data_IF_620711357432
#
_entry.id   IF_620711357432
#
_cell.length_a   1.000
_cell.length_b   1.000
_cell.length_c   1.000
_cell.angle_alpha   90.00
_cell.angle_beta   90.00
_cell.angle_gamma   90.00
#
_symmetry.space_group_name_H-M   'P 1'
#
loop_
_entity.id
_entity.type
_entity.pdbx_description
1 polymer ?
#
# COMPACT_ATOMS: atom_id res chain seq x y z
N UNK A 1 24.77 7.90 -14.65
CA UNK A 1 25.43 6.92 -14.21
C UNK A 1 24.69 6.02 -15.34
N UNK A 2 25.49 5.43 -16.08
CA UNK A 2 25.15 4.54 -17.20
C UNK A 2 24.82 3.30 -16.93
N UNK A 3 23.73 2.56 -17.33
CA UNK A 3 23.38 1.31 -17.37
C UNK A 3 24.05 -0.07 -17.48
N UNK A 4 25.29 0.40 -17.14
CA UNK A 4 26.79 -0.09 -17.41
C UNK A 4 27.03 0.10 -16.47
N UNK A 5 27.06 0.36 -15.46
CA UNK A 5 27.52 1.24 -14.53
C UNK A 5 27.12 1.00 -12.67
N UNK A 6 25.95 0.48 -12.56
CA UNK A 6 25.30 -0.41 -11.69
C UNK A 6 25.81 -1.32 -10.87
N UNK A 7 26.43 -1.22 -9.92
CA UNK A 7 27.08 -2.12 -9.07
C UNK A 7 25.70 -2.97 -8.24
N UNK A 8 25.92 -3.68 -8.51
CA UNK A 8 24.87 -5.19 -7.17
C UNK A 8 25.09 -4.59 -6.33
N UNK A 9 25.70 -3.63 -5.46
CA UNK A 9 25.95 -3.54 -4.46
C UNK A 9 25.11 -1.94 -4.14
N UNK A 10 24.56 -1.50 -5.04
CA UNK A 10 23.77 -0.21 -4.90
C UNK A 10 22.55 -0.48 -4.08
N UNK A 11 21.98 0.25 -2.83
CA UNK A 11 20.63 -0.20 -2.38
C UNK A 11 19.60 0.66 -2.24
N UNK A 12 18.60 0.62 -1.73
CA UNK A 12 17.19 1.47 -2.00
C UNK A 12 17.31 2.86 -1.09
N UNK A 13 18.68 3.16 -0.59
CA UNK A 13 18.57 4.55 0.03
C UNK A 13 19.48 5.16 -0.85
N UNK A 14 19.75 4.54 -1.95
CA UNK A 14 20.48 5.31 -3.33
C UNK A 14 19.53 5.99 -4.09
N UNK A 15 18.48 5.01 -4.59
CA UNK A 15 17.28 5.32 -5.02
C UNK A 15 16.28 6.51 -4.76
N UNK A 16 16.27 6.61 -3.00
CA UNK A 16 15.98 8.39 -2.69
C UNK A 16 16.76 9.26 -2.80
N UNK A 17 17.80 9.23 -3.12
CA UNK A 17 19.21 10.12 -3.43
C UNK A 17 18.50 10.68 -4.74
N UNK A 18 18.35 10.07 -5.64
CA UNK A 18 18.15 10.74 -7.52
C UNK A 18 17.42 12.09 -7.37
N UNK A 19 18.34 12.62 -8.60
CA UNK A 19 18.12 13.82 -8.63
C UNK A 19 17.07 13.88 -9.73
N UNK A 20 15.86 15.17 -10.06
CA UNK A 20 15.02 14.93 -10.61
C UNK A 20 15.23 15.35 -12.61
N UNK A 21 16.52 15.30 -12.68
CA UNK A 21 17.24 15.00 -14.05
C UNK A 21 17.30 13.58 -14.46
N UNK A 22 17.04 12.92 -13.41
CA UNK A 22 17.86 11.52 -13.92
C UNK A 22 16.24 11.07 -14.06
N UNK A 23 15.22 10.85 -13.66
CA UNK A 23 13.85 11.00 -13.67
C UNK A 23 13.43 11.27 -15.30
N UNK A 24 13.77 12.41 -15.75
CA UNK A 24 13.47 12.72 -16.80
C UNK A 24 14.03 12.33 -18.06
N UNK A 25 15.19 11.48 -18.10
CA UNK A 25 15.55 10.72 -19.02
C UNK A 25 14.89 9.42 -19.00
N UNK A 26 14.58 8.86 -17.73
CA UNK A 26 13.90 7.33 -17.72
C UNK A 26 13.27 7.20 -18.38
N UNK A 27 12.12 8.64 -18.03
CA UNK A 27 10.23 8.82 -18.99
C UNK A 27 10.37 9.35 -20.47
N UNK A 28 11.60 9.15 -21.44
CA UNK A 28 11.22 9.70 -22.55
C UNK A 28 11.75 8.27 -23.52
N UNK A 29 12.44 7.08 -23.13
CA UNK A 29 12.58 6.00 -23.60
C UNK A 29 11.50 5.01 -23.72
N UNK A 30 10.29 5.34 -23.22
CA UNK A 30 9.48 4.32 -23.24
C UNK A 30 7.77 4.85 -23.67
N UNK A 31 7.45 5.01 -24.52
CA UNK A 31 7.69 4.44 -25.50
C UNK A 31 6.09 5.31 -26.53
N UNK A 32 6.58 4.78 -28.34
CA UNK A 32 5.86 4.90 -29.50
C UNK A 32 6.47 4.30 -30.64
N UNK A 33 5.72 3.44 -31.06
CA UNK A 33 5.63 3.12 -32.99
C UNK A 33 5.23 3.57 -33.37
N UNK A 34 5.28 4.69 -34.27
CA UNK A 34 4.79 4.93 -35.30
C UNK A 34 5.57 5.03 -36.48
N UNK A 35 4.86 4.59 -37.44
CA UNK A 35 5.57 4.15 -39.12
C UNK A 35 4.52 5.46 -39.74
N UNK A 36 5.89 5.77 -40.52
CA UNK A 36 5.97 7.39 -41.04
C UNK A 36 7.05 8.24 -41.03
N UNK A 37 7.41 8.47 -42.42
CA UNK A 37 8.63 9.73 -41.84
C UNK A 37 8.06 10.64 -40.88
N UNK A 38 8.74 10.81 -39.93
CA UNK A 38 8.17 12.53 -39.14
C UNK A 38 8.11 13.49 -39.60
N UNK A 39 8.30 14.16 -40.85
CA UNK A 39 7.34 15.24 -41.59
C UNK A 39 5.72 15.03 -41.96
N UNK A 40 6.27 14.30 -41.96
CA UNK A 40 4.02 13.52 -42.46
C UNK A 40 3.68 13.42 -41.37
N UNK A 41 4.02 13.02 -40.13
CA UNK A 41 3.31 13.09 -39.00
C UNK A 41 3.09 14.20 -38.57
N UNK A 42 4.64 15.06 -38.76
CA UNK A 42 4.37 16.48 -38.07
C UNK A 42 3.42 17.53 -38.89
N UNK A 43 3.06 17.21 -39.88
CA UNK A 43 1.94 18.00 -41.36
C UNK A 43 0.58 17.70 -40.43
N UNK A 44 0.45 15.88 -40.19
CA UNK A 44 -1.00 16.00 -40.07
C UNK A 44 -1.19 15.88 -38.64
N UNK A 45 -0.15 16.28 -37.28
CA UNK A 45 0.08 16.52 -36.48
C UNK A 45 -1.03 18.47 -36.05
N UNK A 46 -0.08 19.28 -37.29
CA UNK A 46 -0.32 20.35 -37.02
C UNK A 46 -1.69 20.81 -37.52
N UNK A 47 -2.30 20.18 -38.57
CA UNK A 47 -3.51 20.04 -39.51
C UNK A 47 -4.86 19.70 -38.01
N UNK A 48 -4.65 18.83 -37.61
CA UNK A 48 -5.11 18.05 -36.66
C UNK A 48 -5.76 19.41 -35.42
N UNK A 49 -4.48 19.88 -35.10
CA UNK A 49 -4.77 21.30 -33.99
C UNK A 49 -5.55 22.44 -34.46
N UNK A 50 -5.83 22.43 -35.26
CA UNK A 50 -6.36 24.14 -36.28
C UNK A 50 -7.67 23.82 -35.94
N UNK A 51 -8.49 22.84 -36.14
CA UNK A 51 -10.01 22.32 -36.00
C UNK A 51 -10.76 21.71 -35.19
N UNK A 52 -10.28 21.68 -33.83
CA UNK A 52 -11.12 21.15 -33.06
C UNK A 52 -11.30 22.23 -31.93
N UNK A 53 -11.87 23.01 -31.57
CA UNK A 53 -12.74 23.50 -30.66
C UNK A 53 -13.66 22.51 -30.01
N UNK A 54 -13.61 22.11 -29.37
CA UNK A 54 -14.69 20.99 -28.56
C UNK A 54 -13.82 19.42 -28.05
N UNK A 55 -13.88 19.67 -26.61
CA UNK A 55 -14.22 18.35 -25.47
C UNK A 55 -13.51 16.95 -25.71
N UNK A 56 -12.09 17.16 -25.02
CA UNK A 56 -11.41 15.93 -24.01
C UNK A 56 -10.55 16.51 -23.63
N UNK A 57 -9.94 16.59 -22.65
CA UNK A 57 -8.37 16.83 -22.07
C UNK A 57 -8.03 15.38 -21.53
N UNK A 58 -7.13 14.92 -22.23
CA UNK A 58 -5.80 13.91 -21.90
C UNK A 58 -5.41 15.05 -21.06
N UNK A 59 -5.07 14.61 -19.98
CA UNK A 59 -4.07 15.50 -19.20
C UNK A 59 -2.04 15.37 -19.53
N UNK A 60 -1.71 16.57 -19.35
CA UNK A 60 -0.48 16.76 -20.25
C UNK A 60 0.79 15.80 -19.29
N UNK A 61 1.87 15.69 -19.84
CA UNK A 61 2.99 14.44 -19.25
C UNK A 61 3.63 15.70 -18.06
N UNK A 62 3.19 17.48 -18.39
CA UNK A 62 3.51 18.16 -17.16
C UNK A 62 2.83 17.94 -16.00
N UNK A 63 1.15 18.44 -16.16
CA UNK A 63 0.43 17.73 -15.19
C UNK A 63 0.69 17.02 -14.66
N UNK A 64 0.77 15.64 -15.04
CA UNK A 64 1.29 14.10 -14.43
C UNK A 64 2.17 14.40 -13.23
N UNK A 65 3.55 14.92 -13.85
CA UNK A 65 4.86 14.45 -12.74
C UNK A 65 4.28 16.03 -11.63
N UNK A 66 3.84 16.76 -11.87
CA UNK A 66 3.38 17.87 -10.94
C UNK A 66 2.07 17.51 -9.96
N UNK A 67 1.12 16.66 -10.86
CA UNK A 67 0.32 15.80 -9.78
C UNK A 67 1.09 14.97 -8.63
N UNK A 68 1.66 14.31 -9.22
CA UNK A 68 2.48 13.27 -8.28
C UNK A 68 3.08 13.77 -7.67
N UNK A 69 3.86 14.98 -7.80
CA UNK A 69 4.90 16.06 -6.86
C UNK A 69 4.53 16.39 -5.37
N UNK A 70 3.29 16.74 -6.15
CA UNK A 70 2.02 17.41 -5.46
C UNK A 70 1.53 16.75 -4.26
N UNK A 71 0.85 15.29 -4.88
CA UNK A 71 0.58 14.04 -4.33
C UNK A 71 1.34 13.76 -3.14
N UNK A 72 2.78 13.74 -2.62
CA UNK A 72 3.67 13.92 -2.18
C UNK A 72 4.50 14.72 -1.09
N UNK A 73 4.29 15.99 -1.49
CA UNK A 73 4.54 17.07 -0.38
C UNK A 73 2.82 17.79 -0.13
N UNK A 74 2.28 16.53 0.69
CA UNK A 74 1.13 17.15 1.11
C UNK A 74 1.04 17.84 2.96
N UNK A 75 0.60 18.67 2.96
CA UNK A 75 0.95 19.60 3.84
C UNK A 75 -0.16 18.96 4.99
N UNK A 76 0.62 18.98 6.33
CA UNK A 76 0.30 17.84 7.49
C UNK A 76 -0.98 18.23 7.85
N UNK A 77 -1.73 19.25 7.98
CA UNK A 77 -3.37 19.63 7.82
C UNK A 77 -4.02 19.17 7.00
N UNK A 78 -3.76 18.54 5.94
CA UNK A 78 -4.11 17.64 4.58
C UNK A 78 -4.00 16.24 4.83
N UNK A 79 -2.74 15.96 5.67
CA UNK A 79 -2.61 14.67 6.35
C UNK A 79 -2.89 14.14 7.50
N UNK A 80 -3.77 15.01 7.97
CA UNK A 80 -4.01 14.57 10.20
C UNK A 80 -5.59 14.50 9.31
N UNK A 81 -5.97 15.15 8.22
CA UNK A 81 -7.87 14.79 7.92
C UNK A 81 -7.88 14.16 7.04
N UNK A 82 -6.68 13.20 6.63
CA UNK A 82 -7.13 11.96 5.43
C UNK A 82 -8.19 10.61 6.04
N UNK A 83 -6.91 10.32 7.20
CA UNK A 83 -7.59 8.87 7.93
C UNK A 83 -9.23 9.19 8.67
N UNK A 84 -9.51 10.50 9.50
CA UNK A 84 -11.03 10.27 9.22
C UNK A 84 -12.00 10.57 8.42
N UNK A 85 -11.61 11.13 6.90
CA UNK A 85 -12.37 11.07 5.94
C UNK A 85 -12.30 9.71 4.98
N UNK A 86 -11.41 9.01 5.08
CA UNK A 86 -11.07 7.65 4.59
C UNK A 86 -11.40 6.33 5.91
N UNK A 87 -12.15 6.87 7.03
CA UNK A 87 -12.58 5.68 7.65
C UNK A 87 -13.92 4.76 6.94
N UNK A 88 -14.00 3.44 7.02
CA UNK A 88 -14.81 2.53 6.35
C UNK A 88 -13.87 2.02 5.50
N UNK A 89 -12.82 2.03 5.18
CA UNK A 89 -12.24 1.31 4.85
C UNK A 89 -12.98 0.86 3.04
N UNK A 90 -12.90 -0.42 3.02
CA UNK A 90 -13.78 -1.12 1.29
C UNK A 90 -14.96 -0.46 1.38
N UNK A 91 -15.80 0.17 2.52
CA UNK A 91 -17.09 0.77 2.23
C UNK A 91 -16.87 2.58 1.35
N UNK A 92 -15.88 2.79 1.53
CA UNK A 92 -15.22 4.56 1.49
C UNK A 92 -14.62 4.71 0.22
N UNK A 93 -14.90 5.12 -0.68
CA UNK A 93 -14.76 5.25 -2.26
C UNK A 93 -13.52 6.14 -1.72
N UNK A 94 -13.14 6.96 -1.01
CA UNK A 94 -12.14 7.90 -0.84
C UNK A 94 -10.99 7.50 -0.13
N UNK A 95 -11.26 5.59 0.31
CA UNK A 95 -9.99 5.23 0.98
C UNK A 95 -9.40 4.73 -0.02
N UNK A 96 -10.44 4.15 -1.35
CA UNK A 96 -9.18 3.61 -2.43
C UNK A 96 -8.77 4.51 -3.70
N UNK A 97 -9.16 5.65 -3.69
CA UNK A 97 -9.29 6.90 -4.58
C UNK A 97 -7.69 7.54 -3.55
N UNK A 98 -7.35 7.50 -2.45
CA UNK A 98 -5.96 7.45 -1.61
C UNK A 98 -5.12 6.87 -1.40
N UNK A 99 -5.35 5.60 -2.06
CA UNK A 99 -4.39 4.24 -1.98
C UNK A 99 -3.74 4.47 -3.36
N UNK A 100 -4.71 5.11 -4.63
CA UNK A 100 -3.86 4.79 -5.90
C UNK A 100 -2.65 5.61 -6.36
N UNK A 101 -1.74 4.97 -6.82
CA UNK A 101 -0.33 5.19 -7.02
C UNK A 101 0.50 5.26 -5.56
N UNK A 102 -0.10 5.09 -4.43
CA UNK A 102 0.93 5.03 -3.35
C UNK A 102 1.71 3.45 -2.91
N UNK A 103 2.24 3.69 -2.16
CA UNK A 103 2.95 2.38 -1.62
C UNK A 103 2.28 2.09 -0.07
N UNK A 104 0.72 1.30 -0.42
CA UNK A 104 0.54 0.80 1.35
C UNK A 104 1.42 -0.30 1.74
N UNK A 105 1.21 -0.37 2.99
CA UNK A 105 1.89 -1.32 4.00
C UNK A 105 1.68 -2.48 3.08
N UNK A 106 1.03 -2.94 3.25
CA UNK A 106 0.31 -4.23 2.31
C UNK A 106 1.23 -4.59 0.97
N UNK A 107 1.75 -3.90 0.84
CA UNK A 107 3.17 -4.08 -0.28
C UNK A 107 4.37 -4.43 0.43
N UNK A 108 5.04 -3.76 1.13
CA UNK A 108 5.93 -3.32 1.25
C UNK A 108 6.89 -4.66 1.26
N UNK A 109 6.39 -5.86 1.65
CA UNK A 109 7.23 -6.72 1.07
C UNK A 109 7.55 -7.26 -0.21
N UNK A 110 6.55 -6.47 -0.84
CA UNK A 110 6.79 -6.97 -2.62
C UNK A 110 8.01 -5.75 -2.62
N UNK A 111 8.22 -4.63 -2.46
CA UNK A 111 8.86 -3.38 -2.54
C UNK A 111 10.45 -4.26 -2.11
N UNK A 112 10.41 -4.58 -0.78
CA UNK A 112 11.64 -5.11 -0.65
C UNK A 112 11.87 -6.26 -0.92
N UNK A 113 11.16 -7.35 -1.10
CA UNK A 113 11.82 -8.51 -2.26
C UNK A 113 11.54 -8.07 -3.44
N UNK A 114 11.18 -7.61 -3.98
CA UNK A 114 11.63 -7.22 -5.30
C UNK A 114 12.74 -7.31 -6.69
N UNK A 115 12.49 -8.13 -7.05
CA UNK A 115 13.22 -7.90 -8.29
C UNK A 115 13.82 -6.56 -9.24
N UNK A 116 15.19 -5.73 -9.51
CA UNK A 116 14.89 -4.85 -10.35
C UNK A 116 14.41 -4.73 -11.97
N UNK A 117 14.36 -5.97 -12.43
CA UNK A 117 13.95 -5.72 -13.81
C UNK A 117 12.07 -6.02 -14.56
N UNK A 118 11.58 -5.48 -13.12
CA UNK A 118 10.09 -5.80 -13.45
C UNK A 118 9.40 -4.54 -12.63
N UNK A 119 9.98 -3.39 -12.30
CA UNK A 119 9.54 -2.10 -11.36
C UNK A 119 8.52 -1.49 -12.28
N UNK A 120 8.64 -1.30 -13.47
CA UNK A 120 7.32 -0.60 -14.08
C UNK A 120 6.24 -1.25 -13.80
N UNK A 121 5.94 -2.91 -13.87
CA UNK A 121 4.97 -3.55 -13.62
C UNK A 121 4.34 -3.37 -12.03
N UNK A 122 5.38 -3.31 -11.39
CA UNK A 122 5.00 -3.17 -9.86
C UNK A 122 4.46 -1.85 -9.71
N UNK A 123 4.89 -0.94 -10.14
CA UNK A 123 4.61 0.89 -10.28
C UNK A 123 3.05 0.74 -10.90
N UNK A 124 3.19 0.05 -11.80
CA UNK A 124 1.69 0.06 -12.63
C UNK A 124 0.44 -0.93 -12.06
N UNK A 125 1.11 -1.98 -10.92
CA UNK A 125 -0.16 -2.21 -9.98
C UNK A 125 -0.75 -1.36 -9.08
N UNK A 126 0.14 -0.66 -8.54
CA UNK A 126 -0.31 0.75 -7.40
C UNK A 126 -1.52 1.33 -8.32
N UNK A 127 -1.77 1.51 -9.32
CA UNK A 127 -2.44 2.46 -10.44
C UNK A 127 -4.08 1.74 -10.48
N UNK A 128 -3.89 0.53 -9.66
CA UNK A 128 -5.54 -0.28 -9.54
C UNK A 128 -5.29 -1.21 -8.53
N UNK A 129 -5.11 -0.48 -7.20
CA UNK A 129 -4.85 -1.64 -6.13
C UNK A 129 -6.19 -2.41 -5.92
N UNK A 130 -7.45 -2.66 -6.50
CA UNK A 130 -8.32 -2.78 -6.64
C UNK A 130 -8.70 -4.06 -7.10
N UNK A 131 -7.85 -4.48 -8.03
CA UNK A 131 -8.39 -5.10 -9.37
C UNK A 131 -8.82 -6.55 -8.74
N UNK A 132 -9.45 -7.04 -7.63
CA UNK A 132 -9.35 -7.94 -7.29
C UNK A 132 -10.65 -8.18 -5.82
N UNK A 133 -11.41 -7.11 -5.48
CA UNK A 133 -12.06 -7.27 -4.79
C UNK A 133 -13.07 -8.57 -4.27
N UNK A 134 -13.38 -8.87 -5.20
CA UNK A 134 -14.91 -9.66 -5.45
C UNK A 134 -14.30 -11.25 -5.85
N UNK A 135 -13.48 -11.66 -4.91
CA UNK A 135 -12.50 -12.99 -4.56
C UNK A 135 -12.81 -13.62 -3.40
N UNK A 136 -13.33 -14.83 -3.35
CA UNK A 136 -13.60 -15.78 -1.78
C UNK A 136 -12.97 -15.29 -0.84
N UNK A 137 -11.56 -15.24 -0.96
CA UNK A 137 -10.70 -14.75 0.30
C UNK A 137 -11.15 -13.77 0.80
N UNK A 138 -11.51 -12.27 0.16
CA UNK A 138 -11.50 -10.74 0.57
C UNK A 138 -12.98 -11.04 0.87
N UNK A 139 -14.18 -11.36 0.27
CA UNK A 139 -15.50 -11.96 0.69
C UNK A 139 -15.65 -12.40 2.00
N UNK A 140 -14.63 -13.51 2.37
CA UNK A 140 -14.23 -14.24 3.49
C UNK A 140 -13.74 -13.15 5.00
N UNK A 141 -13.05 -12.57 4.17
CA UNK A 141 -11.96 -12.05 4.58
C UNK A 141 -12.80 -10.59 5.89
N UNK A 142 -13.76 -9.50 5.01
CA UNK A 142 -14.27 -9.12 5.23
C UNK A 142 -15.98 -9.29 6.17
N UNK A 143 -16.25 -10.52 5.38
CA UNK A 143 -17.50 -11.13 6.65
C UNK A 143 -16.74 -11.55 7.77
N UNK A 144 -15.31 -11.98 8.41
CA UNK A 144 -15.16 -12.23 9.34
C UNK A 144 -14.49 -11.39 10.60
N UNK A 145 -13.50 -10.05 10.10
CA UNK A 145 -13.42 -9.30 10.41
C UNK A 145 -13.93 -8.79 11.72
N UNK A 146 -15.06 -8.56 11.92
CA UNK A 146 -15.90 -7.72 12.78
C UNK A 146 -16.04 -9.25 13.91
N UNK A 147 -16.08 -10.36 13.61
CA UNK A 147 -16.23 -11.17 14.35
C UNK A 147 -15.03 -11.36 15.45
N UNK A 148 -13.70 -11.71 14.18
CA UNK A 148 -12.58 -11.76 15.18
C UNK A 148 -12.01 -10.68 15.91
N UNK A 149 -12.53 -9.42 15.61
CA UNK A 149 -12.27 -8.24 16.29
C UNK A 149 -13.23 -8.48 17.72
N UNK A 150 -14.36 -8.72 17.64
CA UNK A 150 -15.15 -8.63 18.89
C UNK A 150 -14.33 -10.27 20.15
N UNK A 151 -13.95 -11.24 19.36
CA UNK A 151 -13.64 -12.45 19.87
C UNK A 151 -12.13 -12.09 20.32
N UNK A 152 -11.06 -10.92 19.98
CA UNK A 152 -9.95 -10.13 20.51
C UNK A 152 -10.08 -9.62 21.71
N UNK A 153 -11.11 -8.64 21.54
CA UNK A 153 -11.43 -7.90 22.31
C UNK A 153 -11.94 -8.54 24.12
N UNK A 154 -13.03 -9.48 24.01
CA UNK A 154 -13.24 -10.11 24.75
C UNK A 154 -12.39 -11.19 25.20
N UNK A 155 -11.28 -11.66 24.51
CA UNK A 155 -10.19 -12.48 24.98
C UNK A 155 -9.33 -11.63 25.62
N UNK A 156 -8.65 -10.64 25.39
CA UNK A 156 -7.79 -9.36 26.44
C UNK A 156 -8.72 -9.25 27.83
N UNK A 157 -9.93 -8.86 27.57
CA UNK A 157 -10.76 -8.90 28.72
C UNK A 157 -10.61 -9.55 29.71
N UNK A 158 -10.91 -11.02 29.64
CA UNK A 158 -11.19 -12.40 29.62
C UNK A 158 -10.06 -13.21 30.04
N UNK A 159 -8.91 -12.83 29.75
CA UNK A 159 -7.50 -13.37 29.71
C UNK A 159 -6.74 -12.59 31.01
N UNK A 160 -6.88 -11.37 30.10
CA UNK A 160 -5.79 -9.99 30.87
C UNK A 160 -6.33 -9.35 31.88
N UNK A 161 -7.53 -9.44 32.10
CA UNK A 161 -8.34 -8.37 32.77
C UNK A 161 -8.10 -6.58 32.06
N UNK A 162 -8.08 -6.99 30.96
CA UNK A 162 -7.79 -5.70 29.76
C UNK A 162 -9.18 -5.27 29.58
N UNK A 163 -8.99 -3.69 30.29
CA UNK A 163 -10.13 -2.86 29.05
C UNK A 163 -9.49 -2.29 28.20
N UNK A 164 -9.82 -2.63 27.03
CA UNK A 164 -8.93 -2.52 25.31
C UNK A 164 -10.69 -1.71 24.38
N UNK A 165 -10.33 -0.65 23.86
CA UNK A 165 -11.37 0.06 22.78
C UNK A 165 -10.96 -0.42 21.52
N UNK A 166 -11.52 -0.58 20.38
CA UNK A 166 -10.83 -0.51 19.11
C UNK A 166 -11.32 -0.04 18.31
N UNK A 167 -10.66 0.93 17.95
CA UNK A 167 -11.61 2.25 16.77
C UNK A 167 -11.11 1.97 15.67
N UNK A 168 -12.11 2.17 14.49
CA UNK A 168 -11.90 1.87 13.39
C UNK A 168 -10.91 3.10 12.47
N UNK A 169 -10.43 2.70 11.69
CA UNK A 169 -9.44 3.95 10.89
C UNK A 169 -9.62 3.95 9.36
N UNK A 170 -9.15 5.02 8.91
CA UNK A 170 -9.01 5.07 7.49
C UNK A 170 -7.67 4.77 7.24
N UNK A 171 -7.30 5.51 6.25
CA UNK A 171 -5.45 5.16 5.64
C UNK A 171 -4.79 6.88 6.56
N UNK A 172 -3.69 6.03 7.10
CA UNK A 172 -2.51 7.09 7.44
C UNK A 172 -1.76 7.32 6.30
N UNK A 173 -1.22 8.41 6.12
CA UNK A 173 -0.13 8.80 5.39
C UNK A 173 1.04 9.04 6.09
N UNK A 174 2.15 8.69 5.58
CA UNK A 174 3.62 9.36 6.14
C UNK A 174 3.94 10.66 6.59
N UNK A 175 3.96 11.20 6.94
CA UNK A 175 4.53 13.13 7.42
C UNK A 175 5.49 13.00 6.59
N UNK A 176 6.37 12.27 6.81
CA UNK A 176 7.64 12.52 6.00
C UNK A 176 7.61 12.52 4.72
N UNK A 177 6.88 10.88 4.34
CA UNK A 177 7.27 10.54 2.89
C UNK A 177 5.27 10.41 2.32
N UNK A 178 4.75 11.35 2.16
CA UNK A 178 3.19 10.97 1.69
C UNK A 178 2.52 10.05 0.92
N UNK A 179 3.60 9.84 0.07
CA UNK A 179 3.49 8.50 -1.03
C UNK A 179 3.48 7.13 -0.23
N UNK A 180 3.96 7.34 1.08
CA UNK A 180 3.92 5.68 2.24
C UNK A 180 2.33 6.32 2.64
N UNK A 181 1.57 4.78 2.67
CA UNK A 181 0.97 4.98 3.62
C UNK A 181 0.45 3.59 4.12
N UNK A 182 -0.30 3.59 5.38
CA UNK A 182 -0.89 2.19 6.08
C UNK A 182 -2.46 2.49 6.60
N UNK A 183 -3.11 1.07 6.59
CA UNK A 183 -4.45 1.33 7.09
C UNK A 183 -4.51 0.19 8.02
N UNK A 184 -4.61 0.04 9.30
CA UNK A 184 -4.52 -1.02 10.03
C UNK A 184 -5.89 -1.54 10.37
N UNK A 185 -6.51 -2.63 10.54
CA UNK A 185 -7.78 -3.45 11.19
C UNK A 185 -8.09 -2.55 11.89
N UNK A 186 -7.78 -1.83 12.99
CA UNK A 186 -8.38 -0.81 14.21
C UNK A 186 -6.99 -0.25 14.68
N UNK A 187 -7.44 0.58 15.79
CA UNK A 187 -6.33 1.00 16.93
C UNK A 187 -7.29 0.58 18.08
N UNK A 188 -5.83 -0.05 18.54
CA UNK A 188 -6.21 -0.31 19.42
C UNK A 188 -5.98 0.75 20.98
N UNK A 189 -6.87 1.26 21.87
CA UNK A 189 -6.30 1.80 23.10
C UNK A 189 -6.97 1.47 24.33
N UNK A 190 -5.73 0.98 25.25
CA UNK A 190 -5.43 0.67 26.37
C UNK A 190 -5.27 1.37 27.44
N UNK A 191 -6.08 1.36 28.32
CA UNK A 191 -5.71 2.05 29.77
C UNK A 191 -4.49 1.24 30.56
N UNK A 192 -3.57 1.77 30.47
CA UNK A 192 -2.29 0.88 31.43
C UNK A 192 -1.96 2.02 32.87
N UNK A 193 -1.63 1.45 33.49
CA UNK A 193 -0.86 1.90 35.13
C UNK A 193 -0.24 2.80 34.71
N UNK A 194 0.47 3.43 33.56
CA UNK A 194 1.11 4.22 32.91
C UNK A 194 0.74 5.20 32.10
N UNK A 195 -0.91 4.43 31.97
CA UNK A 195 -1.05 6.45 30.92
C UNK A 195 -1.91 5.36 29.73
N UNK A 196 -2.44 6.15 28.71
CA UNK A 196 -3.08 5.55 27.93
C UNK A 196 -2.04 4.72 26.56
N UNK A 197 -2.03 3.64 26.12
CA UNK A 197 -1.29 3.01 25.14
C UNK A 197 -2.08 2.92 24.08
N UNK A 198 -1.15 3.37 23.16
CA UNK A 198 -2.28 3.12 21.42
C UNK A 198 -1.37 2.13 20.58
N UNK A 199 -2.13 0.68 19.95
CA UNK A 199 -1.31 -0.32 18.92
C UNK A 199 -2.24 -0.10 18.09
N UNK A 200 -1.53 -0.18 16.80
CA UNK A 200 -2.34 -1.35 15.92
C UNK A 200 -2.97 -2.51 16.13
N UNK A 201 -4.01 -2.91 15.05
CA UNK A 201 -4.43 -4.42 15.09
C UNK A 201 -4.29 -4.47 13.67
N UNK A 202 -4.21 -5.47 12.97
CA UNK A 202 -4.12 -6.42 12.02
C UNK A 202 -4.76 -7.93 12.19
N UNK A 203 -5.73 -8.08 11.59
CA UNK A 203 -6.55 -9.36 12.00
C UNK A 203 -6.67 -10.13 9.95
N UNK A 204 -6.16 -11.27 10.40
CA UNK A 204 -6.36 -11.89 9.17
C UNK A 204 -7.41 -13.07 9.19
N UNK A 205 -8.16 -13.48 8.52
CA UNK A 205 -9.10 -14.71 8.55
C UNK A 205 -9.06 -15.39 6.97
N UNK A 206 -8.33 -16.10 6.85
CA UNK A 206 -7.69 -16.49 6.25
C UNK A 206 -8.49 -18.19 5.30
N UNK A 207 -9.47 -17.63 4.63
CA UNK A 207 -10.16 -18.63 3.97
C UNK A 207 -9.88 -20.22 3.85
N UNK A 208 -8.35 -19.91 3.30
CA UNK A 208 -8.10 -21.85 3.18
C UNK A 208 -7.74 -22.58 4.29
N UNK A 209 -7.60 -22.45 5.36
CA UNK A 209 -7.88 -22.86 7.00
C UNK A 209 -8.84 -22.66 7.50
N UNK A 210 -10.44 -22.32 6.73
CA UNK A 210 -10.94 -22.59 7.72
C UNK A 210 -11.62 -24.18 8.70
N UNK A 211 -11.23 -25.11 7.93
CA UNK A 211 -11.68 -26.33 8.57
C UNK A 211 -10.45 -27.06 9.57
N UNK A 212 -9.41 -25.57 9.77
CA UNK A 212 -7.96 -26.12 10.75
C UNK A 212 -8.34 -25.31 11.67
N UNK A 213 -7.63 -26.06 12.92
CA UNK A 213 -7.02 -25.03 14.14
C UNK A 213 -6.20 -24.09 13.70
N UNK A 214 -5.81 -23.06 14.48
CA UNK A 214 -4.42 -22.20 14.36
C UNK A 214 -3.41 -23.33 14.16
N UNK A 215 -3.14 -23.69 15.53
CA UNK A 215 -2.19 -24.61 15.48
C UNK A 215 -1.79 -25.84 14.11
N UNK A 216 -2.94 -26.17 13.85
CA UNK A 216 -3.04 -27.61 12.87
C UNK A 216 -2.31 -26.73 11.21
N UNK A 217 -2.86 -25.07 11.62
CA UNK A 217 -2.47 -24.63 10.37
C UNK A 217 -0.82 -24.12 10.20
N UNK A 218 -0.70 -24.31 11.35
CA UNK A 218 1.05 -23.50 12.02
C UNK A 218 1.84 -24.70 11.25
N UNK A 219 1.65 -26.28 11.34
CA UNK A 219 2.17 -27.26 10.55
C UNK A 219 2.47 -27.34 9.13
N UNK A 220 2.05 -26.44 8.27
CA UNK A 220 2.16 -26.10 7.48
C UNK A 220 3.00 -25.11 7.07
N UNK A 221 3.99 -25.10 5.71
CA UNK A 221 5.22 -24.05 5.52
C UNK A 221 4.13 -23.00 4.99
N UNK A 222 3.12 -22.81 4.42
CA UNK A 222 2.48 -21.89 3.43
C UNK A 222 1.49 -21.45 4.50
N UNK A 223 1.31 -21.42 5.97
CA UNK A 223 0.63 -20.90 6.71
C UNK A 223 1.27 -19.26 7.68
N UNK A 224 1.09 -18.63 7.73
CA UNK A 224 1.60 -17.00 7.74
C UNK A 224 2.33 -17.00 9.13
N UNK A 225 1.82 -18.42 10.33
CA UNK A 225 1.96 -18.44 11.83
C UNK A 225 3.18 -19.73 11.76
N UNK A 226 4.21 -19.62 12.64
CA UNK A 226 4.24 -20.76 13.44
C UNK A 226 4.04 -20.88 14.89
N UNK A 227 4.97 -22.14 14.96
CA UNK A 227 4.66 -22.49 16.62
C UNK A 227 6.76 -22.38 16.82
N UNK A 228 6.70 -21.04 18.22
CA UNK A 228 8.06 -20.99 18.62
C UNK A 228 8.71 -22.44 19.75
N UNK A 229 9.70 -22.34 19.79
CA UNK A 229 10.38 -23.25 20.91
C UNK A 229 9.91 -23.29 22.35
N UNK A 230 9.06 -22.30 22.78
CA UNK A 230 8.11 -21.72 23.77
C UNK A 230 6.78 -22.30 23.33
N UNK A 231 6.14 -23.12 22.68
CA UNK A 231 5.30 -23.65 21.93
C UNK A 231 4.40 -22.61 21.92
N UNK A 232 4.44 -21.28 21.77
CA UNK A 232 3.75 -20.32 21.43
C UNK A 232 3.31 -20.01 19.68
N UNK A 233 2.47 -19.80 19.51
CA UNK A 233 2.09 -19.08 17.95
C UNK A 233 2.38 -17.47 17.90
N UNK A 234 3.24 -17.78 16.71
CA UNK A 234 3.89 -16.29 16.33
C UNK A 234 3.54 -16.35 14.94
N UNK A 235 3.59 -14.63 14.55
CA UNK A 235 3.64 -14.58 12.50
C UNK A 235 5.27 -14.55 12.30
N UNK A 236 5.55 -15.53 11.23
CA UNK A 236 6.86 -16.01 10.22
C UNK A 236 7.02 -14.00 10.15
N UNK A 237 8.34 -13.86 10.67
CA UNK A 237 8.86 -13.03 10.62
C UNK A 237 9.44 -12.64 8.51
N UNK A 238 9.83 -13.61 8.26
CA UNK A 238 9.86 -13.45 6.75
C UNK A 238 8.52 -13.47 5.84
N UNK A 239 7.32 -13.66 6.38
CA UNK A 239 6.12 -13.47 5.49
C UNK A 239 5.96 -11.88 5.31
N UNK A 240 5.30 -11.66 4.71
CA UNK A 240 4.69 -10.47 3.98
C UNK A 240 3.79 -9.55 4.96
N UNK A 241 3.00 -10.24 5.88
CA UNK A 241 2.23 -9.69 6.79
C UNK A 241 3.39 -9.16 7.80
N UNK A 242 4.20 -9.86 8.21
CA UNK A 242 5.10 -8.69 8.93
C UNK A 242 5.94 -7.53 8.63
N UNK A 243 6.10 -7.96 6.98
CA UNK A 243 6.18 -6.55 6.57
C UNK A 243 5.03 -5.28 6.76
N UNK A 244 4.06 -5.57 6.56
CA UNK A 244 2.75 -4.93 6.71
C UNK A 244 2.58 -4.30 8.19
N UNK A 245 2.49 -4.93 9.19
CA UNK A 245 2.66 -4.92 10.62
C UNK A 245 3.71 -3.72 10.76
N UNK A 246 5.29 -3.80 10.39
CA UNK A 246 6.40 -3.05 10.46
C UNK A 246 5.82 -1.34 9.81
N UNK A 247 5.47 -1.74 8.97
CA UNK A 247 5.02 -0.60 7.98
C UNK A 247 3.72 -0.08 8.79
N UNK A 248 2.52 -0.28 9.11
CA UNK A 248 2.10 0.22 9.68
C UNK A 248 2.09 1.13 11.22
N UNK A 249 3.05 0.32 11.95
CA UNK A 249 3.59 0.53 13.12
C UNK A 249 4.42 1.84 12.68
N UNK A 250 5.25 2.21 11.76
CA UNK A 250 5.97 2.62 11.50
C UNK A 250 5.20 4.31 10.83
N UNK A 251 4.19 4.08 10.63
CA UNK A 251 3.30 5.00 9.90
C UNK A 251 1.72 5.43 10.51
N UNK A 252 1.13 4.74 11.38
CA UNK A 252 0.07 4.89 12.38
C UNK A 252 0.35 5.17 13.43
#
# INVERSE_FOLDING_TARGET
>A
MKIADINEKTTVEDFLTLKKSDLVLFLRSSSAKISGNKDELARRAIETNQTNNGVTASLSLGEGCTHIAAKYNIPQIEIDGIENRTVGQSENPLWFETRKFRITSSNFHQIVAHKKADVEKLVQSFSNPDKLINVAPLIWGRKHEPIARKKYIAHRRLKYGEKIFVKDCGIFLCDKFGFLGASPDGLVKKCTKFGEQKCVLEIKCPWKWTRKTIREACLSKDFFCEIDEQNNIQLKKSHKYFSQIQGQMGIC
#
